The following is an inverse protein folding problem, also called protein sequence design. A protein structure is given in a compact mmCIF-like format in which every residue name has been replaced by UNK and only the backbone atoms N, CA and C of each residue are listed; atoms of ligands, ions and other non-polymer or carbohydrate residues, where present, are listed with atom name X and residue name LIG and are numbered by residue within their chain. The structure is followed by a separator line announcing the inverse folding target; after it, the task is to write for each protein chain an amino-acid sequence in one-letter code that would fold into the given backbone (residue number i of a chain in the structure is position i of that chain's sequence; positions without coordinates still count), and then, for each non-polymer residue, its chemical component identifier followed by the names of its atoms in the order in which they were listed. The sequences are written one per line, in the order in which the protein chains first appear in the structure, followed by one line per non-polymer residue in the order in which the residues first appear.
data_IF_919022276212
#
_entry.id   IF_919022276212
#
_cell.length_a   1.000
_cell.length_b   1.000
_cell.length_c   1.000
_cell.angle_alpha   90.00
_cell.angle_beta   90.00
_cell.angle_gamma   90.00
#
_symmetry.space_group_name_H-M   'P 1'
#
loop_
_entity.id
_entity.type
_entity.pdbx_description
1 polymer ?
#
# COMPACT_ATOMS: atom_id res chain seq x y z
N UNK A 1 -1.14 -19.26 7.38
CA UNK A 1 -0.73 -18.32 6.76
C UNK A 1 -0.62 -17.23 7.61
N UNK A 2 0.55 -16.57 7.63
CA UNK A 2 0.75 -15.16 8.44
C UNK A 2 0.89 -14.00 7.36
N UNK A 3 0.20 -13.25 7.63
CA UNK A 3 0.16 -11.83 6.69
C UNK A 3 0.33 -10.71 7.76
N UNK A 4 1.65 -10.01 7.70
CA UNK A 4 1.83 -8.37 8.01
C UNK A 4 0.81 -7.49 7.07
N UNK A 5 0.64 -7.13 7.90
CA UNK A 5 0.08 -5.81 7.28
C UNK A 5 0.50 -4.07 7.61
N UNK A 6 1.01 -3.41 7.09
CA UNK A 6 1.33 -2.37 7.34
C UNK A 6 0.76 -0.64 7.06
N UNK A 7 0.36 -0.07 7.87
CA UNK A 7 0.00 1.26 7.62
C UNK A 7 0.88 2.25 8.28
N UNK A 8 0.33 3.58 7.83
CA UNK A 8 0.56 4.72 8.14
C UNK A 8 0.11 5.53 9.65
N UNK A 9 -0.70 5.54 9.21
CA UNK A 9 -1.83 6.40 10.05
C UNK A 9 -2.70 5.45 11.27
N UNK A 10 -2.50 6.65 12.38
CA UNK A 10 -3.84 6.02 13.00
C UNK A 10 -4.89 5.81 12.36
N UNK A 11 -5.50 6.47 12.00
CA UNK A 11 -7.25 6.19 11.14
C UNK A 11 -6.91 4.68 10.31
N UNK A 12 -6.46 4.87 9.77
CA UNK A 12 -6.05 3.25 8.66
C UNK A 12 -5.92 2.32 9.36
N UNK A 13 -5.12 2.29 10.98
CA UNK A 13 -4.58 1.27 11.76
C UNK A 13 -5.75 1.22 12.43
N UNK A 14 -6.84 1.51 13.03
CA UNK A 14 -8.22 1.66 14.15
C UNK A 14 -9.30 1.01 13.21
N UNK A 15 -9.03 1.43 11.94
CA UNK A 15 -9.90 0.48 10.80
C UNK A 15 -9.71 -0.87 10.93
N UNK A 16 -8.18 -1.31 10.22
CA UNK A 16 -7.71 -2.43 9.97
C UNK A 16 -8.19 -3.77 11.56
N UNK A 17 -7.46 -2.57 12.67
CA UNK A 17 -7.81 -3.31 13.86
C UNK A 17 -8.98 -3.63 14.59
N UNK A 18 -9.65 -3.20 13.74
CA UNK A 18 -11.36 -3.21 14.11
C UNK A 18 -12.02 -4.37 13.63
N UNK A 19 -11.45 -5.05 12.25
CA UNK A 19 -11.89 -6.35 11.92
C UNK A 19 -11.15 -7.44 11.91
N UNK A 20 -10.22 -7.18 12.72
CA UNK A 20 -9.55 -8.51 13.94
C UNK A 20 -10.34 -9.42 15.15
N UNK A 21 -10.18 -10.15 15.07
CA UNK A 21 -10.72 -11.29 16.25
C UNK A 21 -9.65 -11.52 17.29
N UNK A 22 -9.42 -12.33 18.10
CA UNK A 22 -8.32 -12.64 19.44
C UNK A 22 -7.24 -11.53 18.72
N UNK A 23 -7.50 -10.26 19.63
CA UNK A 23 -6.21 -9.48 19.26
C UNK A 23 -5.11 -8.99 20.75
N UNK A 24 -4.40 -9.09 20.61
CA UNK A 24 -3.03 -9.20 21.57
C UNK A 24 -2.02 -7.58 20.85
N UNK A 25 -1.64 -6.59 21.96
CA UNK A 25 -0.82 -5.94 21.43
C UNK A 25 0.48 -5.82 22.06
N UNK A 26 1.45 -6.10 21.05
CA UNK A 26 2.95 -5.51 21.76
C UNK A 26 3.62 -4.32 21.33
N UNK A 27 4.26 -4.01 22.31
CA UNK A 27 5.46 -2.90 21.73
C UNK A 27 6.44 -2.78 22.51
N UNK A 28 7.06 -2.15 20.72
CA UNK A 28 8.52 -1.96 21.07
C UNK A 28 9.03 -1.44 20.05
N UNK A 29 10.06 -1.19 20.30
CA UNK A 29 11.19 0.15 19.43
C UNK A 29 9.81 1.17 18.85
N UNK A 30 9.23 1.53 20.03
CA UNK A 30 7.90 2.35 20.13
C UNK A 30 7.02 2.51 18.65
N UNK A 31 7.31 1.54 18.61
CA UNK A 31 5.84 0.96 17.55
C UNK A 31 5.08 0.28 18.15
N UNK A 32 4.01 -0.10 17.87
CA UNK A 32 2.42 -1.11 18.34
C UNK A 32 2.40 -2.22 17.40
N UNK A 33 2.42 -2.88 17.69
CA UNK A 33 2.37 -4.12 16.95
C UNK A 33 0.79 -5.03 17.39
N UNK A 34 0.52 -5.22 16.55
CA UNK A 34 -0.95 -6.04 16.67
C UNK A 34 -1.12 -7.35 16.20
N UNK A 35 -1.17 -8.21 16.95
CA UNK A 35 -1.61 -9.68 16.61
C UNK A 35 -3.02 -9.84 16.88
N UNK A 36 -3.74 -10.89 15.31
CA UNK A 36 -4.84 -11.07 15.46
C UNK A 36 -4.96 -11.89 14.57
N UNK A 37 -6.65 -12.42 14.85
CA UNK A 37 -6.61 -13.52 13.29
C UNK A 37 -8.25 -12.83 12.59
N UNK A 38 -8.15 -13.17 10.88
CA UNK A 38 -9.06 -12.76 9.81
C UNK A 38 -9.43 -14.15 9.27
N UNK A 39 -10.58 -14.33 9.55
CA UNK A 39 -10.43 -16.34 9.65
C UNK A 39 -9.97 -17.00 9.68
N UNK A 40 -9.15 -17.94 9.02
CA UNK A 40 -8.27 -19.00 8.75
C UNK A 40 -6.48 -18.37 8.84
N UNK A 41 -6.50 -17.09 8.60
CA UNK A 41 -5.20 -16.33 8.90
C UNK A 41 -4.74 -15.61 9.93
N UNK A 42 -3.62 -15.49 10.13
CA UNK A 42 -2.75 -14.57 11.24
C UNK A 42 -2.83 -13.57 10.49
N UNK A 43 -2.63 -12.45 11.44
CA UNK A 43 -2.78 -11.01 11.25
C UNK A 43 -1.83 -10.61 12.27
N UNK A 44 -0.61 -10.04 11.67
CA UNK A 44 -0.07 -8.92 12.20
C UNK A 44 0.03 -7.93 11.70
N UNK A 45 -0.45 -6.56 12.18
CA UNK A 45 -1.33 -5.53 11.76
C UNK A 45 0.09 -4.33 12.80
N UNK A 46 0.96 -3.54 11.80
CA UNK A 46 1.84 -2.16 12.57
C UNK A 46 0.88 -0.93 11.90
N UNK A 47 1.90 -0.05 12.31
CA UNK A 47 1.31 1.26 12.61
C UNK A 47 2.53 1.95 12.21
N UNK A 48 3.09 2.16 10.92
CA UNK A 48 4.90 2.35 11.02
C UNK A 48 4.88 3.97 11.08
N UNK A 49 4.19 4.70 10.93
CA UNK A 49 4.04 6.31 11.14
C UNK A 49 4.57 6.56 9.17
N UNK A 50 4.25 7.80 9.08
CA UNK A 50 4.38 8.63 7.67
C UNK A 50 5.81 8.30 7.06
N UNK A 51 5.97 8.53 6.12
CA UNK A 51 7.68 8.30 5.22
C UNK A 51 8.42 7.35 5.14
N UNK A 52 9.31 6.89 4.09
CA UNK A 52 10.06 6.19 3.67
C UNK A 52 11.16 5.45 5.37
N UNK A 53 11.51 6.24 6.37
CA UNK A 53 11.77 5.61 7.01
C UNK A 53 11.64 4.70 7.85
N UNK A 54 10.27 5.77 8.43
CA UNK A 54 9.42 5.02 9.30
C UNK A 54 8.76 3.97 8.85
N UNK A 55 8.42 3.53 7.36
CA UNK A 55 7.63 2.66 7.11
C UNK A 55 8.94 1.44 6.75
N UNK A 56 10.11 1.57 6.09
CA UNK A 56 11.00 0.68 5.81
C UNK A 56 11.67 0.20 7.18
N UNK A 57 11.64 1.24 8.47
CA UNK A 57 11.91 0.65 9.80
C UNK A 57 10.56 -0.75 10.29
N UNK A 58 9.60 -0.36 10.07
CA UNK A 58 8.36 -0.80 10.13
C UNK A 58 8.28 -2.49 9.33
N UNK A 59 8.77 -1.98 8.27
CA UNK A 59 8.88 -3.17 7.64
C UNK A 59 10.37 -4.58 8.07
N UNK A 60 11.50 -4.22 8.42
CA UNK A 60 12.33 -4.57 8.71
C UNK A 60 12.39 -5.10 10.12
N UNK A 61 11.37 -4.57 10.97
CA UNK A 61 10.58 -5.35 12.54
C UNK A 61 10.04 -6.25 11.87
N UNK A 62 8.62 -6.07 11.19
CA UNK A 62 7.97 -6.93 10.65
C UNK A 62 8.56 -8.60 10.39
N UNK A 63 9.37 -8.09 9.39
CA UNK A 63 9.45 -9.41 8.84
C UNK A 63 10.53 -10.35 9.97
N UNK A 64 11.66 -9.36 10.73
CA UNK A 64 12.68 -10.16 11.38
C UNK A 64 11.91 -10.60 12.74
N UNK A 65 10.95 -9.75 13.39
CA UNK A 65 10.16 -10.71 14.60
C UNK A 65 9.04 -11.42 14.56
N UNK A 66 8.35 -11.34 12.85
CA UNK A 66 7.07 -12.27 13.15
C UNK A 66 7.18 -13.12 11.69
N UNK A 67 7.99 -12.86 10.57
CA UNK A 67 8.01 -13.66 9.64
C UNK A 67 6.97 -13.73 8.52
N UNK A 68 6.57 -12.83 8.15
CA UNK A 68 5.17 -12.89 7.77
C UNK A 68 5.80 -14.07 6.33
N UNK A 69 4.49 -14.53 5.51
CA UNK A 69 4.75 -15.24 4.31
C UNK A 69 4.02 -14.18 3.26
N UNK A 70 3.45 -12.77 3.59
CA UNK A 70 3.40 -12.10 2.86
C UNK A 70 3.14 -10.91 3.48
N UNK A 71 3.60 -9.29 2.95
CA UNK A 71 3.60 -8.06 3.96
C UNK A 71 2.56 -7.07 2.45
N UNK A 72 1.29 -6.70 3.12
CA UNK A 72 0.48 -5.96 2.77
C UNK A 72 1.07 -4.51 2.83
N UNK A 73 0.87 -3.55 2.52
CA UNK A 73 1.06 -2.14 2.76
C UNK A 73 -0.32 -1.81 2.54
N UNK A 74 -0.77 -1.33 3.13
CA UNK A 74 -2.40 -0.85 2.94
C UNK A 74 -2.57 0.65 3.78
N UNK A 75 -3.00 1.63 2.88
CA UNK A 75 -3.47 2.85 3.18
C UNK A 75 -4.64 3.80 2.11
N UNK A 76 -4.14 4.77 2.10
CA UNK A 76 -4.91 6.00 1.21
C UNK A 76 -3.59 6.21 0.75
N UNK A 77 -3.82 6.77 -1.02
CA UNK A 77 -2.87 7.22 -1.78
C UNK A 77 -3.34 8.78 -2.70
N UNK A 78 -2.98 9.06 -3.48
CA UNK A 78 -2.97 10.50 -4.12
C UNK A 78 -3.32 9.75 -5.54
N UNK A 79 -4.16 9.60 -6.39
CA UNK A 79 -5.06 9.15 -7.49
C UNK A 79 -3.99 9.97 -8.89
N UNK A 80 -3.02 9.31 -9.38
CA UNK A 80 -2.06 10.33 -10.87
C UNK A 80 -2.68 9.90 -11.78
N UNK A 81 -3.58 8.71 -11.91
CA UNK A 81 -4.18 8.53 -13.38
C UNK A 81 -5.66 9.19 -13.12
N UNK A 82 -6.12 10.17 -13.65
CA UNK A 82 -7.15 10.84 -14.21
C UNK A 82 -9.05 10.01 -14.46
N UNK A 83 -8.09 8.37 -14.88
CA UNK A 83 -9.92 7.76 -14.50
C UNK A 83 -10.13 7.49 -13.12
N UNK A 84 -9.45 7.66 -12.06
CA UNK A 84 -9.88 7.23 -10.87
C UNK A 84 -10.44 8.23 -9.91
N UNK A 85 -11.46 7.36 -9.09
CA UNK A 85 -12.13 8.44 -8.22
C UNK A 85 -12.08 8.21 -7.09
N UNK A 86 -12.66 9.09 -6.01
CA UNK A 86 -12.28 9.04 -4.61
C UNK A 86 -12.84 7.80 -4.07
N UNK A 87 -12.27 6.58 -3.45
CA UNK A 87 -12.55 5.54 -2.75
C UNK A 87 -12.04 4.21 -4.15
N UNK A 88 -11.82 4.47 -5.40
CA UNK A 88 -11.74 3.78 -6.03
C UNK A 88 -10.51 3.19 -5.12
N UNK A 89 -9.72 1.80 -5.44
CA UNK A 89 -8.60 0.99 -5.09
C UNK A 89 -7.55 0.46 -5.71
N UNK A 90 -6.52 1.05 -5.60
CA UNK A 90 -4.96 0.93 -6.94
C UNK A 90 -4.41 -0.18 -5.80
N UNK A 91 -4.37 -1.36 -6.86
CA UNK A 91 -2.90 -2.33 -6.81
C UNK A 91 -2.13 -2.30 -7.02
N UNK A 92 -0.93 -2.17 -6.31
CA UNK A 92 -0.13 -1.72 -7.24
C UNK A 92 1.08 -3.06 -7.92
N UNK A 93 0.96 -2.74 -9.61
CA UNK A 93 1.82 -3.65 -9.98
C UNK A 93 3.45 -3.95 -9.90
N UNK A 94 3.91 -2.96 -9.69
CA UNK A 94 5.23 -2.46 -9.15
C UNK A 94 5.20 -0.78 -8.37
N UNK A 95 6.40 -0.59 -7.50
CA UNK A 95 6.46 0.94 -6.57
C UNK A 95 7.77 0.97 -7.49
N UNK A 96 7.99 2.18 -7.46
CA UNK A 96 8.92 2.75 -7.03
C UNK A 96 9.04 4.77 -6.83
N UNK A 97 10.56 4.81 -6.37
CA UNK A 97 10.59 6.56 -5.75
C UNK A 97 10.18 7.06 -6.89
N UNK A 98 9.81 8.37 -6.66
CA UNK A 98 9.68 9.85 -7.68
C UNK A 98 10.49 10.61 -7.15
N UNK A 99 10.64 10.34 -5.81
CA UNK A 99 11.85 11.57 -5.27
C UNK A 99 13.94 10.97 -5.23
N UNK A 100 13.93 9.49 -6.11
CA UNK A 100 15.44 9.93 -5.99
C UNK A 100 15.93 10.02 -7.27
N UNK A 101 17.09 10.46 -7.11
CA UNK A 101 18.18 10.26 -8.41
C UNK A 101 19.43 10.05 -8.24
N UNK A 102 19.89 9.06 -8.77
CA UNK A 102 21.79 8.62 -8.49
C UNK A 102 22.25 9.02 -10.08
N UNK A 103 21.99 9.93 -10.31
CA UNK A 103 22.67 10.15 -11.67
C UNK A 103 22.35 9.36 -13.04
N UNK A 104 22.10 9.60 -14.27
CA UNK A 104 22.18 9.36 -15.58
C UNK A 104 22.85 8.11 -16.32
N UNK A 105 23.20 7.37 -15.23
CA UNK A 105 23.44 6.37 -15.68
C UNK A 105 22.47 5.46 -15.08
N UNK A 106 21.52 5.35 -14.26
CA UNK A 106 20.33 4.54 -13.65
C UNK A 106 18.96 5.58 -14.42
N UNK A 107 17.97 4.49 -13.97
CA UNK A 107 16.44 5.31 -14.32
C UNK A 107 16.58 6.53 -12.89
N UNK A 108 15.53 7.22 -13.39
CA UNK A 108 15.33 8.03 -12.27
C UNK A 108 14.14 7.24 -11.14
N UNK A 109 14.22 7.47 -9.97
CA UNK A 109 13.43 6.66 -9.36
C UNK A 109 14.38 5.47 -8.56
N UNK A 110 15.36 5.16 -9.50
CA UNK A 110 16.41 4.25 -8.91
C UNK A 110 17.57 4.43 -8.26
N UNK A 111 17.08 3.54 -7.17
CA UNK A 111 18.95 3.66 -6.07
C UNK A 111 19.85 2.42 -7.34
N UNK A 112 20.74 3.07 -7.02
CA UNK A 112 21.85 1.90 -7.39
C UNK A 112 22.35 0.98 -6.67
N UNK A 113 22.26 -0.08 -7.40
CA UNK A 113 22.32 -1.61 -6.89
C UNK A 113 21.19 -2.18 -6.86
N UNK A 114 19.71 -1.62 -7.06
CA UNK A 114 18.55 -2.01 -6.36
C UNK A 114 17.62 -1.88 -7.62
N UNK A 115 16.42 -2.81 -8.07
CA UNK A 115 15.76 -3.05 -9.37
C UNK A 115 15.21 -1.54 -9.32
N UNK A 116 15.06 -0.84 -10.50
CA UNK A 116 14.03 0.22 -10.85
C UNK A 116 12.56 0.27 -10.32
N UNK A 117 12.03 -1.10 -10.05
CA UNK A 117 11.13 -1.17 -9.62
C UNK A 117 10.70 -2.25 -8.72
N UNK A 118 10.46 -2.11 -7.97
CA UNK A 118 10.15 -3.37 -6.98
C UNK A 118 8.23 -4.15 -7.57
N UNK A 119 8.46 -4.96 -8.24
CA UNK A 119 7.12 -5.95 -8.83
C UNK A 119 6.53 -6.81 -7.60
N UNK A 120 5.37 -6.68 -7.91
CA UNK A 120 4.70 -7.50 -6.76
C UNK A 120 4.08 -8.91 -7.73
N UNK A 121 3.84 -9.89 -6.86
CA UNK A 121 3.39 -11.21 -7.97
C UNK A 121 2.45 -11.07 -8.08
N UNK A 122 2.17 -11.41 -9.07
CA UNK A 122 0.69 -11.64 -10.41
C UNK A 122 -0.55 -12.09 -10.09
N UNK A 123 -0.24 -13.23 -9.58
CA UNK A 123 -1.00 -13.79 -8.53
C UNK A 123 -2.26 -12.82 -7.66
N UNK A 124 -1.62 -11.83 -6.81
CA UNK A 124 -2.00 -11.43 -5.60
C UNK A 124 -2.50 -10.05 -6.94
N UNK A 125 -2.21 -9.55 -7.67
CA UNK A 125 -2.73 -8.31 -8.61
C UNK A 125 -4.36 -9.07 -9.23
N UNK A 126 -3.85 -10.16 -9.11
CA UNK A 126 -5.49 -10.88 -10.55
C UNK A 126 -6.01 -11.23 -9.15
N UNK A 127 -5.84 -11.50 -7.92
CA UNK A 127 -6.69 -11.37 -6.87
C UNK A 127 -7.53 -10.33 -6.32
N UNK A 128 -6.62 -8.95 -6.36
CA UNK A 128 -7.54 -7.96 -5.86
C UNK A 128 -8.26 -7.59 -7.17
N UNK A 129 -7.79 -7.56 -8.82
CA UNK A 129 -8.69 -7.48 -9.62
C UNK A 129 -9.94 -8.29 -9.83
N UNK A 130 -10.04 -9.17 -9.19
CA UNK A 130 -10.99 -10.45 -8.83
C UNK A 130 -12.21 -10.11 -7.81
N UNK A 131 -11.64 -9.05 -7.27
CA UNK A 131 -12.61 -8.16 -6.69
C UNK A 131 -14.07 -7.09 -6.93
N UNK A 132 -13.53 -7.05 -8.33
CA UNK A 132 -14.10 -6.39 -8.97
C UNK A 132 -15.81 -7.28 -9.55
N UNK A 133 -15.59 -7.83 -9.76
CA UNK A 133 -16.68 -9.32 -10.03
C UNK A 133 -17.57 -9.65 -8.53
N UNK A 134 -16.70 -9.43 -7.63
CA UNK A 134 -17.54 -9.74 -6.33
C UNK A 134 -18.85 -8.92 -5.67
N UNK A 135 -19.88 -10.09 -5.39
CA UNK A 135 -21.22 -9.43 -5.58
C UNK A 135 -20.96 -8.12 -3.94
N UNK A 136 -20.21 -8.80 -3.13
CA UNK A 136 -20.21 -7.65 -2.03
C UNK A 136 -19.23 -6.23 -1.86
N UNK A 137 -18.30 -6.77 -3.48
CA UNK A 137 -17.67 -5.74 -3.97
C UNK A 137 -18.29 -4.90 -5.19
N UNK A 138 -19.52 -4.34 -5.48
CA UNK A 138 -19.76 -4.04 -6.56
C UNK A 138 -19.94 -2.30 -6.75
N UNK A 139 -19.64 -1.85 -5.77
CA UNK A 139 -19.43 -0.60 -5.33
C UNK A 139 -18.07 0.16 -5.52
N UNK A 140 -16.91 -1.04 -5.51
CA UNK A 140 -15.89 -0.80 -5.49
C UNK A 140 -15.62 -0.95 -7.16
N UNK A 141 -13.99 -0.03 -7.47
CA UNK A 141 -13.30 -0.28 -8.42
C UNK A 141 -11.79 -0.44 -8.21
N UNK A 142 -11.58 -1.82 -8.47
CA UNK A 142 -10.52 -2.06 -8.41
C UNK A 142 -9.41 -1.91 -9.59
N UNK A 143 -8.10 -1.30 -9.63
CA UNK A 143 -7.36 -0.97 -10.64
C UNK A 143 -5.85 -1.00 -10.36
N UNK A 144 -5.70 -2.09 -11.35
CA UNK A 144 -3.91 -2.36 -11.16
C UNK A 144 -2.84 -1.16 -11.77
N UNK A 145 -1.82 -0.89 -11.26
CA UNK A 145 -0.92 0.08 -11.90
C UNK A 145 0.01 0.65 -11.18
N UNK A 146 1.34 1.57 -11.71
CA UNK A 146 2.48 1.85 -10.90
C UNK A 146 1.96 2.42 -9.42
N UNK A 147 2.36 2.60 -8.44
CA UNK A 147 2.37 3.31 -7.32
C UNK A 147 3.83 3.60 -7.11
N UNK A 148 3.99 5.08 -7.21
CA UNK A 148 5.28 6.08 -6.52
C UNK A 148 5.11 6.37 -5.60
N UNK A 149 5.83 6.38 -4.74
CA UNK A 149 6.54 7.17 -3.49
C UNK A 149 7.42 7.99 -3.37
N UNK A 150 7.34 8.35 -2.49
CA UNK A 150 8.81 9.97 -1.79
C UNK A 150 8.09 10.17 -0.76
N UNK A 151 9.01 11.42 0.11
CA UNK A 151 8.64 12.17 1.15
C UNK A 151 7.76 13.79 1.22
N UNK A 152 7.43 13.55 -0.06
CA UNK A 152 5.93 14.29 -0.93
C UNK A 152 5.08 14.15 0.21
N UNK A 153 3.94 15.06 0.37
CA UNK A 153 2.75 15.16 0.35
C UNK A 153 2.15 15.97 -0.69
N UNK A 154 1.96 15.13 -1.78
CA UNK A 154 0.89 15.72 -2.84
C UNK A 154 -0.11 16.12 -2.78
N UNK A 155 -0.51 17.55 -2.43
CA UNK A 155 -1.51 18.14 -2.19
C UNK A 155 -2.10 19.18 -3.70
N UNK A 156 -1.52 19.24 -4.22
CA UNK A 156 -1.47 20.26 -5.74
C UNK A 156 -1.00 19.74 -6.46
N UNK A 157 -2.09 20.35 -8.05
CA UNK A 157 -1.60 19.89 -9.48
C UNK A 157 -0.09 19.71 -9.88
N UNK A 158 0.23 20.97 -9.47
CA UNK A 158 1.84 21.03 -9.95
C UNK A 158 2.48 20.10 -9.16
N UNK A 159 2.67 20.10 -7.88
CA UNK A 159 3.69 18.38 -7.69
C UNK A 159 3.09 17.38 -8.11
N UNK A 160 1.70 16.65 -8.27
CA UNK A 160 1.44 15.80 -9.17
C UNK A 160 1.75 15.93 -11.07
N UNK A 161 1.90 16.84 -10.90
CA UNK A 161 2.67 17.08 -12.78
C UNK A 161 3.84 16.95 -12.50
N UNK A 162 4.59 17.62 -11.54
CA UNK A 162 6.52 16.82 -11.42
C UNK A 162 6.77 15.51 -11.30
N UNK A 163 5.46 14.83 -10.89
CA UNK A 163 5.57 13.25 -10.68
C UNK A 163 5.58 12.63 -11.75
N UNK A 164 4.35 13.04 -12.62
CA UNK A 164 3.95 12.52 -14.16
C UNK A 164 5.11 12.96 -15.23
N UNK A 165 5.68 14.20 -14.95
CA UNK A 165 6.52 14.35 -15.70
C UNK A 165 8.09 13.07 -16.07
N UNK A 166 8.04 12.54 -14.96
CA UNK A 166 9.58 11.39 -14.68
C UNK A 166 8.40 10.24 -14.67
N UNK A 167 7.19 10.20 -14.36
CA UNK A 167 6.27 8.74 -14.43
C UNK A 167 4.82 9.22 -15.33
N UNK A 168 4.54 9.25 -16.50
CA UNK A 168 3.60 9.21 -17.41
C UNK A 168 2.62 8.41 -16.95
N UNK A 169 2.80 6.86 -16.17
CA UNK A 169 1.87 6.11 -16.28
C UNK A 169 1.89 5.24 -15.07
N UNK A 170 2.14 6.39 -13.97
CA UNK A 170 1.72 6.45 -12.30
C UNK A 170 0.53 6.37 -12.40
N UNK A 171 -0.32 5.49 -11.44
CA UNK A 171 -1.57 5.31 -11.00
C UNK A 171 -1.80 5.87 -9.75
N UNK A 172 -1.12 5.67 -8.77
CA UNK A 172 -0.90 5.90 -7.59
C UNK A 172 0.28 6.54 -6.76
N UNK A 173 0.12 7.96 -6.07
CA UNK A 173 1.41 8.13 -5.26
C UNK A 173 0.97 8.66 -3.75
N UNK A 174 1.99 8.07 -3.18
CA UNK A 174 2.30 7.44 -1.98
C UNK A 174 3.49 7.99 -0.91
N UNK A 175 3.59 7.40 0.35
CA UNK A 175 4.66 8.13 0.79
C UNK A 175 5.91 6.40 1.79
N UNK A 176 4.90 5.61 1.55
CA UNK A 176 5.55 4.61 2.42
C UNK A 176 5.58 3.15 1.17
N UNK A 177 4.83 2.60 -0.01
CA UNK A 177 4.79 1.67 -0.42
C UNK A 177 6.11 0.87 -1.32
N UNK A 178 6.86 2.06 -1.75
CA UNK A 178 8.08 1.89 -2.73
C UNK A 178 9.20 1.34 -1.41
N UNK A 179 8.98 2.00 -0.12
CA UNK A 179 10.39 1.84 0.90
C UNK A 179 10.42 0.32 1.71
N UNK A 180 8.41 0.26 1.54
CA UNK A 180 8.49 -1.19 1.92
C UNK A 180 8.51 -2.71 1.07
N UNK A 181 8.36 -2.02 0.05
CA UNK A 181 8.32 -2.97 -1.21
C UNK A 181 10.40 -3.43 -1.46
N UNK A 182 11.04 -2.23 -1.08
CA UNK A 182 12.60 -2.36 -0.84
C UNK A 182 13.04 -3.42 -0.11
N UNK A 183 12.69 -3.02 1.16
CA UNK A 183 12.71 -3.72 1.98
C UNK A 183 12.36 -5.50 2.17
N UNK A 184 10.74 -5.56 1.82
CA UNK A 184 10.58 -7.32 1.18
C UNK A 184 11.20 -7.43 0.28
N UNK A 185 11.88 -7.30 -1.11
CA UNK A 185 13.13 -7.24 -2.11
C UNK A 185 14.32 -7.61 -1.47
N UNK A 186 15.02 -6.81 -0.53
CA UNK A 186 16.07 -7.59 0.21
C UNK A 186 15.87 -8.39 1.27
N UNK A 187 14.56 -8.64 1.97
CA UNK A 187 14.41 -9.78 2.61
C UNK A 187 13.53 -11.25 1.60
N UNK A 188 13.28 -10.60 0.61
CA UNK A 188 12.62 -11.82 -0.49
C UNK A 188 11.39 -12.36 0.16
N UNK A 189 10.63 -11.41 0.96
CA UNK A 189 9.24 -11.64 1.65
C UNK A 189 8.25 -11.07 0.42
N UNK A 190 7.29 -12.12 -0.34
CA UNK A 190 5.93 -11.56 -1.16
C UNK A 190 5.49 -9.77 -0.45
N UNK A 191 5.28 -9.02 -1.46
CA UNK A 191 4.77 -7.84 -1.37
C UNK A 191 3.88 -7.63 -2.01
N UNK A 192 2.79 -6.84 -1.80
CA UNK A 192 1.72 -5.85 -2.38
C UNK A 192 1.58 -5.35 -1.92
N UNK A 193 1.00 -3.36 -2.55
CA UNK A 193 0.45 -2.19 -2.09
C UNK A 193 -0.93 -2.34 -2.53
N UNK A 194 -1.67 -2.26 -1.55
CA UNK A 194 -3.27 -2.20 -1.45
C UNK A 194 -3.56 -0.63 -1.09
N UNK A 195 -4.02 0.37 -2.08
CA UNK A 195 -4.03 2.03 -1.67
C UNK A 195 -5.94 2.23 -1.96
N UNK A 196 -6.63 2.82 -1.50
CA UNK A 196 -7.83 3.70 -1.13
C UNK A 196 -7.38 5.12 -1.85
N UNK A 197 -7.67 5.58 -2.84
CA UNK A 197 -7.67 6.88 -2.91
C UNK A 197 -8.44 7.90 -2.18
N UNK A 198 -7.55 9.08 -1.91
CA UNK A 198 -7.97 9.72 -0.81
C UNK A 198 -8.50 11.08 -1.96
N UNK A 199 -7.93 11.18 -2.83
CA UNK A 199 -8.26 12.49 -3.74
C UNK A 199 -7.52 12.20 -5.11
N UNK A 200 -7.70 13.10 -5.92
CA UNK A 200 -7.20 13.18 -7.25
C UNK A 200 -6.72 14.32 -7.82
N UNK A 201 -5.44 15.03 -7.71
CA UNK A 201 -4.79 16.36 -7.71
C UNK A 201 -5.10 16.83 -9.03
N UNK A 202 -4.91 15.91 -9.89
CA UNK A 202 -5.25 16.24 -11.26
C UNK A 202 -6.31 16.43 -12.13
N UNK A 203 -7.69 16.17 -11.23
CA UNK A 203 -9.15 16.20 -11.18
C UNK A 203 -9.37 17.70 -11.00
N UNK A 204 -9.24 17.80 -9.70
CA UNK A 204 -9.25 18.89 -8.56
C UNK A 204 -8.66 19.30 -7.57
N UNK A 205 -8.09 20.51 -7.92
CA UNK A 205 -7.07 21.73 -6.92
C UNK A 205 -7.25 21.54 -5.64
N UNK A 206 -8.72 21.49 -5.20
CA UNK A 206 -8.82 21.62 -3.38
C UNK A 206 -8.19 20.20 -2.41
N UNK A 207 -7.63 20.36 -1.95
CA UNK A 207 -7.42 19.85 -0.58
C UNK A 207 -8.37 19.52 -0.03
N UNK A 208 -9.67 19.73 -0.34
CA UNK A 208 -10.77 19.57 0.77
C UNK A 208 -11.11 18.20 0.01
N UNK A 209 -11.17 17.29 -1.07
CA UNK A 209 -11.37 16.03 -1.26
C UNK A 209 -10.26 15.13 -0.21
N UNK A 210 -8.84 15.91 0.66
CA UNK A 210 -8.21 14.56 1.11
C UNK A 210 -9.22 14.88 2.49
N UNK A 211 -9.22 16.04 2.96
CA UNK A 211 -10.14 15.87 4.30
C UNK A 211 -11.54 15.38 4.11
N UNK A 212 -12.22 15.62 3.19
CA UNK A 212 -13.78 15.12 3.26
C UNK A 212 -13.62 13.63 3.21
N UNK A 213 -12.33 13.03 2.04
CA UNK A 213 -12.64 11.46 2.28
C UNK A 213 -12.24 10.85 3.57
N UNK A 214 -11.39 11.12 4.79
CA UNK A 214 -11.65 10.97 5.99
C UNK A 214 -13.28 10.87 6.80
N UNK A 215 -14.26 12.05 6.38
CA UNK A 215 -15.16 12.31 6.85
C UNK A 215 -16.46 11.02 5.98
N UNK A 216 -16.19 10.49 5.00
CA UNK A 216 -16.77 9.70 4.04
C UNK A 216 -16.39 7.98 4.59
N UNK A 217 -14.73 7.60 4.75
CA UNK A 217 -14.35 6.10 5.08
C UNK A 217 -15.06 5.84 6.27
N UNK A 218 -14.78 6.61 7.17
CA UNK A 218 -15.32 6.14 8.82
C UNK A 218 -16.37 5.10 8.47
N UNK A 219 -16.37 4.67 7.49
CA UNK A 219 -17.70 3.54 7.56
C UNK A 219 -17.23 2.15 6.79
N UNK A 220 -16.52 2.03 6.26
CA UNK A 220 -16.14 0.82 5.22
C UNK A 220 -14.80 0.76 4.62
N UNK A 221 -13.97 1.75 3.87
CA UNK A 221 -13.35 1.88 2.58
C UNK A 221 -11.83 0.91 3.18
N UNK A 222 -11.73 -0.05 4.39
CA UNK A 222 -11.11 -1.30 4.77
C UNK A 222 -11.42 -2.30 4.48
N UNK A 223 -12.91 -2.23 4.38
CA UNK A 223 -13.20 -3.82 4.32
C UNK A 223 -12.80 -4.15 2.84
N UNK A 224 -12.53 -3.13 2.00
CA UNK A 224 -11.90 -3.98 0.41
C UNK A 224 -10.02 -4.69 0.92
N UNK A 225 -9.95 -4.49 2.00
CA UNK A 225 -8.80 -4.85 1.84
C UNK A 225 -9.47 -6.36 3.13
N UNK A 226 -9.97 -6.34 3.87
CA UNK A 226 -10.45 -7.66 4.61
C UNK A 226 -10.79 -8.76 2.92
N UNK A 227 -11.72 -8.35 2.10
CA UNK A 227 -12.18 -8.97 1.44
C UNK A 227 -10.74 -9.60 0.16
N UNK A 228 -10.12 -8.32 0.47
CA UNK A 228 -8.49 -9.19 -0.26
C UNK A 228 -7.79 -10.41 0.11
N UNK A 229 -7.51 -9.85 1.27
CA UNK A 229 -6.65 -11.15 2.40
C UNK A 229 -7.85 -12.32 2.55
N UNK A 230 -9.23 -12.06 2.48
CA UNK A 230 -10.14 -13.71 2.31
C UNK A 230 -9.84 -14.02 0.91
N UNK A 231 -9.67 -13.80 -0.21
CA UNK A 231 -9.04 -14.57 -1.59
C UNK A 231 -7.84 -14.98 -1.39
N UNK A 232 -6.49 -14.81 -0.62
CA UNK A 232 -5.60 -15.07 -0.50
C UNK A 232 -5.54 -16.28 0.44
N UNK A 233 -5.40 -17.45 -0.41
CA UNK A 233 -5.34 -18.96 0.16
C UNK A 233 -4.19 -19.75 0.33
N UNK A 234 -3.22 -19.60 -0.40
CA UNK A 234 -1.79 -20.20 -0.09
C UNK A 234 -0.73 -19.45 -0.02
N UNK A 235 0.11 -19.63 1.15
CA UNK A 235 1.59 -19.44 0.34
C UNK A 235 2.58 -20.06 -0.75
N UNK A 236 2.07 -21.08 -0.75
CA UNK A 236 2.81 -21.89 -1.99
C UNK A 236 2.71 -21.27 -3.40
N UNK A 237 1.72 -20.16 -3.54
CA UNK A 237 1.57 -20.11 -5.03
C UNK A 237 2.49 -18.58 -5.03
N UNK A 238 2.70 -17.89 -4.29
CA UNK A 238 2.98 -16.61 -3.74
C UNK A 238 5.05 -16.54 -4.05
N UNK A 239 5.52 -17.38 -4.37
CA UNK A 239 6.85 -17.46 -4.63
C UNK A 239 7.37 -17.21 -6.36
N UNK A 240 7.48 -16.12 -6.34
CA UNK A 240 8.69 -15.33 -7.55
C UNK A 240 8.42 -16.02 -9.01
N UNK A 241 7.42 -15.40 -9.52
CA UNK A 241 7.77 -15.52 -10.98
C UNK A 241 9.03 -13.96 -11.59
#
# INVERSE_FOLDING_TARGET
MKIGIIVAMDKEFAQLKAILSNTETEHFNHKDFVTGRLGDKEIILQQCGIGKVNSAIGAVEMINHYHPDLVISSGCAGGADTSLEVTDVVVATECAYHDAYCGDEVAYGQIIGMPARFKAPTELIEKALSLNNLPDCKDLHVKAGLTVSGEWFVNSREKMQQIMDHFPEATAVDMESCSIAQVCHIYQTPFVSFRVISDVPLKDNKASQYYNFWERIANGSFEVTKQFINLIQNPSLIHNS
#
